data_IF_034710226936
#
_entry.id   IF_034710226936
#
_cell.length_a   1.000
_cell.length_b   1.000
_cell.length_c   1.000
_cell.angle_alpha   90.00
_cell.angle_beta   90.00
_cell.angle_gamma   90.00
#
_symmetry.space_group_name_H-M   'P 1'
#
loop_
_entity.id
_entity.type
_entity.pdbx_description
1 polymer ?
#
# COMPACT_ATOMS: atom_id res chain seq x y z
N UNK A 1 -17.36 14.85 21.04
CA UNK A 1 -18.55 14.49 20.85
C UNK A 1 -19.70 14.08 21.45
N UNK A 2 -20.57 15.07 20.76
CA UNK A 2 -22.17 14.79 21.53
C UNK A 2 -22.35 13.03 22.03
N UNK A 3 -23.31 12.48 22.79
CA UNK A 3 -24.24 11.16 22.85
C UNK A 3 -24.85 11.13 21.92
N UNK A 4 -25.46 12.21 21.19
CA UNK A 4 -26.61 12.19 20.07
C UNK A 4 -26.03 11.70 19.01
N UNK A 5 -24.82 12.31 18.75
CA UNK A 5 -23.95 12.47 17.32
C UNK A 5 -23.50 10.76 17.22
N UNK A 6 -23.10 10.10 18.49
CA UNK A 6 -22.70 9.01 18.45
C UNK A 6 -23.77 7.87 18.23
N UNK A 7 -25.23 8.42 18.74
CA UNK A 7 -26.11 7.34 18.49
C UNK A 7 -26.85 7.60 17.32
N UNK A 8 -26.59 8.59 16.61
CA UNK A 8 -26.77 8.51 15.41
C UNK A 8 -25.76 7.94 14.39
N UNK A 9 -24.36 8.20 14.46
CA UNK A 9 -23.43 7.18 14.00
C UNK A 9 -24.15 5.96 14.27
N UNK A 10 -24.32 4.95 15.13
CA UNK A 10 -24.55 3.67 15.17
C UNK A 10 -26.01 3.19 14.52
N UNK A 11 -27.29 4.16 14.36
CA UNK A 11 -28.43 4.16 13.55
C UNK A 11 -28.22 4.21 12.39
N UNK A 12 -27.35 5.04 11.95
CA UNK A 12 -27.19 5.10 10.13
C UNK A 12 -26.47 4.01 10.15
N UNK A 13 -25.22 3.62 10.23
CA UNK A 13 -24.02 2.25 10.25
C UNK A 13 -25.34 1.39 10.31
N UNK A 14 -26.05 0.93 11.23
CA UNK A 14 -27.22 -0.33 11.07
C UNK A 14 -27.99 -0.02 10.15
N UNK A 15 -28.56 1.18 9.91
CA UNK A 15 -29.38 1.11 8.68
C UNK A 15 -28.48 0.92 7.56
N UNK A 16 -27.53 1.45 7.09
CA UNK A 16 -27.08 1.33 5.98
C UNK A 16 -26.71 -0.32 5.77
N UNK A 17 -26.21 -1.16 6.93
CA UNK A 17 -26.03 -2.91 7.14
C UNK A 17 -27.31 -3.62 6.67
N UNK A 18 -28.06 -2.51 7.27
CA UNK A 18 -29.87 -3.40 6.78
C UNK A 18 -30.30 -2.83 5.16
N UNK A 19 -29.77 -1.82 4.67
CA UNK A 19 -30.29 -1.61 3.40
C UNK A 19 -29.56 -2.15 2.30
N UNK A 20 -28.27 -2.85 2.89
CA UNK A 20 -27.30 -3.34 2.10
C UNK A 20 -27.80 -4.94 1.66
N UNK A 21 -28.78 -5.05 0.01
CA UNK A 21 -28.88 -6.22 0.04
C UNK A 21 -27.64 -6.94 -0.39
N UNK A 22 -27.44 -7.78 0.67
CA UNK A 22 -26.42 -9.27 0.47
C UNK A 22 -26.99 -10.57 0.63
N UNK A 23 -28.06 -10.53 0.07
CA UNK A 23 -29.13 -11.49 -0.52
C UNK A 23 -28.93 -11.79 -1.76
N UNK A 24 -28.59 -10.50 -2.57
CA UNK A 24 -28.81 -10.44 -3.98
C UNK A 24 -26.92 -11.43 -4.44
N UNK A 25 -27.61 -12.03 -5.53
CA UNK A 25 -26.56 -12.58 -6.10
C UNK A 25 -25.80 -12.07 -6.39
N UNK A 26 -26.03 -10.84 -7.46
CA UNK A 26 -24.88 -9.77 -7.70
C UNK A 26 -24.38 -8.93 -6.95
N UNK A 27 -24.42 -9.00 -5.56
CA UNK A 27 -23.73 -8.43 -4.28
C UNK A 27 -22.71 -9.20 -4.21
N UNK A 28 -22.92 -10.11 -3.75
CA UNK A 28 -22.07 -11.61 -3.07
C UNK A 28 -20.82 -11.46 -4.46
N UNK A 29 -21.27 -11.47 -5.77
CA UNK A 29 -20.03 -11.96 -7.10
C UNK A 29 -19.67 -10.73 -6.94
N UNK A 30 -20.15 -9.55 -7.23
CA UNK A 30 -19.48 -8.06 -7.10
C UNK A 30 -18.56 -7.56 -5.78
N UNK A 31 -18.29 -8.31 -5.17
CA UNK A 31 -17.59 -8.22 -3.63
C UNK A 31 -16.42 -9.59 -3.69
N UNK A 32 -16.45 -10.53 -4.33
CA UNK A 32 -15.52 -11.59 -4.55
C UNK A 32 -14.86 -11.25 -5.45
N UNK A 33 -15.49 -10.65 -6.88
CA UNK A 33 -15.11 -9.59 -7.96
C UNK A 33 -13.91 -8.70 -7.54
N UNK A 34 -14.42 -7.83 -6.51
CA UNK A 34 -13.77 -6.95 -6.28
C UNK A 34 -12.17 -7.32 -5.32
N UNK A 35 -12.20 -8.50 -4.72
CA UNK A 35 -11.32 -8.87 -3.82
C UNK A 35 -10.22 -9.96 -4.99
N UNK A 36 -10.93 -10.60 -6.01
CA UNK A 36 -10.01 -11.19 -7.25
C UNK A 36 -9.34 -10.57 -7.26
N UNK A 37 -10.03 -8.97 -8.14
CA UNK A 37 -9.10 -7.94 -8.95
C UNK A 37 -8.01 -6.99 -7.37
N UNK A 38 -8.12 -7.20 -6.49
CA UNK A 38 -7.57 -6.57 -5.80
C UNK A 38 -6.31 -7.30 -5.52
N UNK A 39 -6.48 -8.97 -5.40
CA UNK A 39 -5.18 -10.12 -5.39
C UNK A 39 -4.60 -10.01 -6.41
N UNK A 40 -5.46 -10.00 -7.43
CA UNK A 40 -4.05 -9.75 -9.08
C UNK A 40 -3.51 -8.39 -8.37
N UNK A 41 -3.92 -7.67 -8.62
CA UNK A 41 -2.96 -6.57 -8.70
C UNK A 41 -1.80 -6.15 -7.71
N UNK A 42 -2.19 -6.56 -6.55
CA UNK A 42 -1.43 -7.07 -5.32
C UNK A 42 -0.15 -7.98 -6.00
N UNK A 43 -0.58 -9.28 -6.57
CA UNK A 43 0.44 -9.80 -6.94
C UNK A 43 1.05 -9.27 -8.39
N UNK A 44 0.57 -8.94 -9.26
CA UNK A 44 1.20 -8.27 -10.05
C UNK A 44 2.19 -7.11 -9.71
N UNK A 45 1.88 -6.09 -8.53
CA UNK A 45 2.72 -5.07 -8.79
C UNK A 45 3.62 -5.57 -7.59
N UNK A 46 3.47 -6.29 -6.72
CA UNK A 46 4.77 -6.35 -6.00
C UNK A 46 5.57 -7.68 -6.38
N UNK A 47 4.91 -8.44 -7.31
CA UNK A 47 6.46 -9.38 -7.98
C UNK A 47 6.93 -8.16 -9.21
N UNK A 48 6.24 -7.24 -9.62
CA UNK A 48 6.91 -7.03 -10.64
C UNK A 48 7.85 -5.58 -9.76
N UNK A 49 7.68 -5.07 -9.10
CA UNK A 49 7.95 -4.04 -8.36
C UNK A 49 9.02 -3.94 -6.79
N UNK A 50 7.91 -4.84 -6.50
CA UNK A 50 8.54 -4.83 -4.84
C UNK A 50 9.80 -5.75 -4.70
N UNK A 51 9.34 -7.02 -4.99
CA UNK A 51 10.67 -8.23 -4.87
C UNK A 51 11.49 -7.46 -5.55
N UNK A 52 12.19 -7.27 -6.69
CA UNK A 52 12.79 -6.60 -7.26
C UNK A 52 13.52 -5.28 -6.35
N UNK A 53 12.69 -4.67 -5.98
CA UNK A 53 13.11 -3.43 -5.19
C UNK A 53 13.93 -3.62 -3.63
N UNK A 54 12.98 -4.40 -3.13
CA UNK A 54 13.58 -5.26 -1.52
C UNK A 54 14.70 -6.28 -1.93
N UNK A 55 15.03 -6.62 -3.12
CA UNK A 55 16.67 -7.88 -3.31
C UNK A 55 17.57 -6.78 -3.59
N UNK A 56 17.57 -5.55 -4.44
CA UNK A 56 18.51 -4.55 -4.70
C UNK A 56 19.12 -4.25 -3.26
N UNK A 57 17.50 -3.51 -2.19
CA UNK A 57 18.00 -3.11 -0.97
C UNK A 57 18.84 -3.56 -0.12
N UNK A 58 18.13 -5.00 -0.22
CA UNK A 58 18.88 -6.16 1.09
C UNK A 58 20.39 -6.41 0.22
N UNK A 59 20.63 -6.03 -0.96
CA UNK A 59 22.07 -6.35 -1.61
C UNK A 59 22.91 -5.26 -1.02
N UNK A 60 22.59 -3.72 -1.21
CA UNK A 60 22.58 -2.80 -0.87
C UNK A 60 22.87 -3.24 0.46
N UNK A 61 22.17 -2.66 1.28
CA UNK A 61 22.33 -3.16 3.04
C UNK A 61 23.29 -4.24 3.11
N UNK A 62 23.56 -5.64 2.79
CA UNK A 62 24.93 -6.23 2.95
C UNK A 62 26.02 -5.98 2.70
N UNK A 63 25.97 -5.46 1.55
CA UNK A 63 27.61 -4.79 0.61
C UNK A 63 28.12 -3.63 1.04
N UNK A 64 26.97 -2.70 0.86
CA UNK A 64 27.13 -1.13 1.36
C UNK A 64 26.97 -0.40 2.64
N UNK A 65 28.58 -0.50 3.30
CA UNK A 65 28.19 0.10 4.85
C UNK A 65 27.49 1.02 4.48
N UNK A 66 26.38 2.11 5.71
CA UNK A 66 25.28 3.26 6.06
C UNK A 66 26.83 4.12 5.55
N UNK A 67 27.86 4.49 5.90
CA UNK A 67 28.84 5.10 5.83
C UNK A 67 29.10 5.86 4.24
N UNK A 68 28.90 4.91 3.33
CA UNK A 68 29.20 4.99 1.59
C UNK A 68 28.38 5.40 1.29
N UNK A 69 26.72 4.92 1.60
CA UNK A 69 25.61 5.63 1.83
C UNK A 69 25.80 7.14 1.65
N UNK A 70 25.63 7.81 2.98
CA UNK A 70 25.99 9.02 3.55
C UNK A 70 26.76 10.05 2.82
N UNK A 71 27.93 9.10 2.28
CA UNK A 71 28.60 10.26 1.84
C UNK A 71 28.07 10.41 0.36
N UNK A 72 27.48 9.69 -0.70
CA UNK A 72 27.29 9.63 -2.31
C UNK A 72 26.11 10.02 -2.13
N UNK A 73 25.28 9.68 -1.50
CA UNK A 73 23.71 9.29 -1.63
C UNK A 73 22.73 10.60 -0.33
N UNK A 74 23.55 11.27 0.72
CA UNK A 74 23.23 11.80 1.55
C UNK A 74 22.73 13.62 0.47
N UNK A 75 22.55 13.94 1.84
CA UNK A 75 22.11 15.71 1.47
C UNK A 75 23.10 16.56 1.36
N UNK A 76 24.43 16.51 1.78
CA UNK A 76 25.65 17.01 1.43
C UNK A 76 25.98 16.11 -0.03
N UNK A 77 25.91 15.44 -1.12
CA UNK A 77 26.78 14.87 -1.90
C UNK A 77 26.57 15.78 -3.01
N UNK A 78 27.92 16.03 -3.85
CA UNK A 78 27.67 16.56 -5.22
C UNK A 78 26.68 16.25 -5.93
N UNK A 79 26.06 17.04 -6.62
CA UNK A 79 24.75 16.43 -7.71
C UNK A 79 25.69 15.87 -8.72
N UNK A 80 26.85 15.88 -9.35
CA UNK A 80 27.64 15.23 -10.39
C UNK A 80 27.66 14.23 -10.29
N UNK A 81 28.03 13.40 -8.96
CA UNK A 81 27.98 12.01 -8.86
C UNK A 81 27.09 11.38 -8.31
N UNK A 82 25.93 12.08 -7.96
CA UNK A 82 24.41 11.59 -7.84
C UNK A 82 23.87 11.62 -9.10
N UNK A 83 24.28 12.53 -9.80
CA UNK A 83 23.21 11.72 -11.72
C UNK A 83 24.41 11.16 -12.30
N UNK A 84 25.65 10.90 -12.15
CA UNK A 84 26.40 10.05 -12.65
C UNK A 84 26.48 8.39 -12.57
N UNK A 85 25.14 8.35 -11.52
CA UNK A 85 24.79 6.73 -11.02
C UNK A 85 23.36 6.51 -11.35
N UNK A 86 22.64 7.39 -11.86
CA UNK A 86 21.35 6.87 -11.95
C UNK A 86 21.20 6.58 -13.46
#
# INVERSE_FOLDING_TARGET
>A
MSKQSKLLLIVATFLAAYFLPFRHPRMQSAILEAFYMLQGYAREHVLFCLVPALFIAGAISNFLSSRAVMKYLGPDSPKVTAYGVY
#
